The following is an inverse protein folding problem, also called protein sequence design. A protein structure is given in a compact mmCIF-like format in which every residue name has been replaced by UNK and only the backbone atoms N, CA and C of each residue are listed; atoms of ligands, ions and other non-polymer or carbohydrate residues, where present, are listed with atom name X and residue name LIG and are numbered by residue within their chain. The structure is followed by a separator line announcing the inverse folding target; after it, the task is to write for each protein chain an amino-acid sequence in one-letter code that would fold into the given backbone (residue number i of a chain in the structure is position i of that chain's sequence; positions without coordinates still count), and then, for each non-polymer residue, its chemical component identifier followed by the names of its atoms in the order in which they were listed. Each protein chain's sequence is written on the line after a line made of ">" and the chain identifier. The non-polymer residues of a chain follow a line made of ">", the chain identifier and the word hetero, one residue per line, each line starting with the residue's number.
data_IF_862235436250
#
_entry.id   IF_862235436250
#
_cell.length_a   1.000
_cell.length_b   1.000
_cell.length_c   1.000
_cell.angle_alpha   90.00
_cell.angle_beta   90.00
_cell.angle_gamma   90.00
#
_symmetry.space_group_name_H-M   'P 1'
#
loop_
_entity.id
_entity.type
_entity.pdbx_description
1 polymer ?
#
# COMPACT_ATOMS: atom_id res chain seq x y z
N UNK A 1 -4.12 -19.95 30.80
CA UNK A 1 -4.32 -18.98 29.15
C UNK A 1 -2.76 -19.31 28.26
N UNK A 2 -1.93 -19.31 28.57
CA UNK A 2 -0.52 -19.35 27.68
C UNK A 2 -1.10 -21.26 27.47
N UNK A 3 -1.16 -22.03 28.52
CA UNK A 3 -1.08 -23.48 27.91
C UNK A 3 -2.02 -24.23 26.48
N UNK A 4 -3.36 -22.98 26.21
CA UNK A 4 -4.44 -23.23 25.51
C UNK A 4 -3.97 -22.51 23.69
N UNK A 5 -3.21 -21.80 24.08
CA UNK A 5 -2.19 -20.96 23.28
C UNK A 5 -0.70 -21.69 22.45
N UNK A 6 -0.32 -22.36 23.88
CA UNK A 6 0.94 -23.10 22.88
C UNK A 6 0.53 -24.39 22.35
N UNK A 7 -1.35 -25.31 22.80
CA UNK A 7 -1.79 -25.98 22.33
C UNK A 7 -2.26 -26.00 21.02
N UNK A 8 -2.78 -24.67 20.76
CA UNK A 8 -2.91 -24.09 19.54
C UNK A 8 -1.94 -24.20 18.37
N UNK A 9 -1.02 -23.18 18.91
CA UNK A 9 0.54 -23.46 18.11
C UNK A 9 1.16 -24.42 18.05
N UNK A 10 1.34 -25.50 18.65
CA UNK A 10 1.65 -26.51 18.83
C UNK A 10 1.08 -28.11 17.49
N UNK A 11 -0.03 -27.21 17.62
CA UNK A 11 -1.15 -27.92 16.51
C UNK A 11 -0.55 -27.52 15.23
N UNK A 12 -0.34 -26.25 14.73
CA UNK A 12 0.37 -25.58 13.14
C UNK A 12 1.29 -26.50 12.58
N UNK A 13 1.83 -26.59 11.45
CA UNK A 13 2.51 -27.31 11.16
C UNK A 13 3.71 -26.54 11.02
N UNK A 14 4.76 -27.43 11.71
CA UNK A 14 6.31 -26.63 11.55
C UNK A 14 6.40 -25.83 10.08
N UNK A 15 6.23 -26.51 8.95
CA UNK A 15 6.49 -26.06 7.39
C UNK A 15 5.83 -24.17 7.46
N UNK A 16 4.65 -24.43 7.98
CA UNK A 16 3.56 -23.07 8.03
C UNK A 16 4.49 -22.15 8.89
N UNK A 17 4.36 -22.66 10.34
CA UNK A 17 5.51 -21.57 10.72
C UNK A 17 6.78 -20.87 10.17
N UNK A 18 7.43 -21.85 9.32
CA UNK A 18 9.00 -21.24 9.03
C UNK A 18 7.94 -20.54 7.83
N UNK A 19 7.32 -20.74 6.98
CA UNK A 19 6.39 -20.38 5.57
C UNK A 19 5.71 -18.42 6.35
N UNK A 20 5.29 -18.23 7.17
CA UNK A 20 5.07 -17.30 7.72
C UNK A 20 6.57 -16.25 8.40
N UNK A 21 6.83 -17.23 9.23
CA UNK A 21 8.25 -16.08 9.37
C UNK A 21 9.37 -15.92 8.08
N UNK A 22 9.29 -16.55 7.07
CA UNK A 22 9.50 -15.76 5.81
C UNK A 22 9.13 -14.93 5.79
N UNK A 23 7.75 -15.15 5.11
CA UNK A 23 6.97 -14.03 4.24
C UNK A 23 6.78 -12.78 5.22
N UNK A 24 6.79 -12.82 6.74
CA UNK A 24 6.56 -11.63 7.42
C UNK A 24 7.73 -10.98 8.07
N UNK A 25 8.71 -11.95 8.34
CA UNK A 25 10.65 -11.23 8.06
C UNK A 25 10.96 -10.71 7.05
N UNK A 26 11.02 -11.21 5.76
CA UNK A 26 11.15 -11.15 4.21
C UNK A 26 10.31 -9.39 3.68
N UNK A 27 9.06 -9.91 4.29
CA UNK A 27 8.26 -8.51 3.97
C UNK A 27 9.33 -6.95 5.14
N UNK A 28 9.54 -7.14 6.42
CA UNK A 28 9.87 -6.13 7.70
C UNK A 28 10.88 -5.45 7.05
N UNK A 29 11.78 -6.33 5.97
CA UNK A 29 13.28 -6.17 5.73
C UNK A 29 12.83 -5.23 4.78
N UNK A 30 12.17 -5.79 3.39
CA UNK A 30 11.88 -5.00 2.56
C UNK A 30 11.32 -3.11 2.77
N UNK A 31 10.54 -3.25 3.85
CA UNK A 31 10.23 -2.22 4.32
C UNK A 31 11.14 -1.43 5.12
N UNK A 32 12.29 -2.34 5.38
CA UNK A 32 13.50 -1.14 5.96
C UNK A 32 14.56 -0.74 5.01
N UNK A 33 14.47 -1.61 3.60
CA UNK A 33 15.05 -1.10 2.52
C UNK A 33 14.76 -0.05 1.40
N UNK A 34 13.11 0.18 2.17
CA UNK A 34 12.15 1.48 1.51
C UNK A 34 12.29 2.61 2.22
N UNK A 35 12.53 2.18 3.74
CA UNK A 35 12.81 3.55 4.69
C UNK A 35 14.10 4.17 4.29
N UNK A 36 15.25 3.11 4.31
CA UNK A 36 16.52 3.70 4.18
C UNK A 36 16.86 4.09 2.69
N UNK A 37 15.84 3.90 1.65
CA UNK A 37 16.13 4.07 -0.13
C UNK A 37 15.34 5.85 0.36
N UNK A 38 14.21 5.99 1.05
CA UNK A 38 13.23 7.47 1.22
C UNK A 38 14.68 8.47 1.67
N UNK A 39 15.24 7.89 3.08
CA UNK A 39 16.19 8.51 3.89
C UNK A 39 17.40 9.36 3.27
N UNK A 40 18.15 7.99 2.40
CA UNK A 40 19.13 8.28 2.00
C UNK A 40 19.13 9.84 0.99
N UNK A 41 18.15 8.85 0.05
CA UNK A 41 17.69 9.60 -1.09
C UNK A 41 16.98 11.38 -0.61
N UNK A 42 16.36 11.37 0.16
CA UNK A 42 16.11 12.73 1.01
C UNK A 42 17.38 13.59 1.08
N UNK A 43 18.13 12.69 1.63
CA UNK A 43 19.33 14.15 1.83
C UNK A 43 20.28 14.05 0.75
N UNK A 44 20.06 13.22 -0.36
CA UNK A 44 20.91 14.00 -1.75
C UNK A 44 20.01 14.53 -2.78
N UNK A 45 18.94 14.30 -2.92
CA UNK A 45 17.77 15.02 -3.54
C UNK A 45 17.04 15.98 -2.81
N UNK A 46 16.53 17.11 -3.75
CA UNK A 46 15.57 18.10 -3.21
C UNK A 46 14.23 17.90 -3.59
N UNK A 47 13.84 18.40 -2.45
CA UNK A 47 12.34 17.72 -2.24
C UNK A 47 11.28 18.25 -3.44
N UNK A 48 10.92 18.84 -4.27
CA UNK A 48 10.76 19.09 -5.53
C UNK A 48 10.73 17.81 -6.57
N UNK A 49 12.12 17.00 -6.61
CA UNK A 49 12.41 16.01 -6.85
C UNK A 49 11.36 14.50 -6.72
N UNK A 50 11.58 14.73 -5.64
CA UNK A 50 9.95 14.21 -4.93
C UNK A 50 8.58 14.03 -4.82
N UNK A 51 8.39 15.30 -5.55
CA UNK A 51 7.22 15.75 -5.60
C UNK A 51 6.85 15.49 -6.76
N UNK A 52 7.53 15.60 -8.13
CA UNK A 52 7.45 15.22 -9.49
C UNK A 52 6.99 13.63 -9.69
N UNK A 53 8.37 13.42 -8.56
CA UNK A 53 8.14 11.67 -8.63
C UNK A 53 7.06 11.21 -8.64
N UNK A 54 6.27 11.39 -7.18
CA UNK A 54 5.31 11.01 -6.89
C UNK A 54 4.15 11.13 -8.31
N UNK A 55 4.11 12.67 -9.08
CA UNK A 55 3.31 12.61 -9.99
C UNK A 55 3.29 11.52 -10.92
N UNK A 56 4.79 10.96 -11.25
CA UNK A 56 4.75 9.91 -12.19
C UNK A 56 4.62 8.31 -11.60
N UNK A 57 4.69 8.32 -10.28
CA UNK A 57 4.82 7.05 -9.71
C UNK A 57 2.79 6.98 -9.80
N UNK A 58 2.39 7.87 -9.82
CA UNK A 58 0.30 8.29 -9.51
C UNK A 58 0.18 7.95 -10.57
N UNK A 59 0.62 8.16 -11.64
CA UNK A 59 0.24 8.40 -13.48
C UNK A 59 0.60 7.03 -13.76
N UNK A 60 1.80 6.06 -13.24
CA UNK A 60 2.49 4.76 -13.45
C UNK A 60 1.11 3.84 -13.04
N UNK A 61 0.88 3.80 -11.62
CA UNK A 61 0.13 2.86 -11.42
C UNK A 61 -1.33 2.81 -11.48
N UNK A 62 -1.61 4.21 -12.13
CA UNK A 62 -2.86 4.63 -12.75
C UNK A 62 -2.78 3.57 -13.72
N UNK A 63 -1.97 3.90 -14.73
CA UNK A 63 -2.13 2.95 -15.91
C UNK A 63 -1.76 1.47 -15.53
N UNK A 64 -1.32 0.95 -14.70
CA UNK A 64 -0.70 -0.01 -14.38
C UNK A 64 -2.66 -0.87 -14.04
N UNK A 65 -2.96 -0.15 -12.93
CA UNK A 65 -4.27 -0.84 -12.52
C UNK A 65 -5.30 -0.93 -13.46
N UNK A 66 -5.80 0.78 -14.26
CA UNK A 66 -6.76 0.85 -15.22
C UNK A 66 -6.81 -0.25 -16.24
N UNK A 67 -5.70 -1.01 -16.83
CA UNK A 67 -5.67 -2.31 -17.44
C UNK A 67 -5.45 -3.49 -16.44
N UNK A 68 -5.60 -3.48 -15.45
CA UNK A 68 -5.06 -5.14 -14.47
C UNK A 68 -6.50 -6.29 -14.82
N UNK A 69 -6.48 -7.18 -15.72
CA UNK A 69 -6.98 -7.85 -15.86
C UNK A 69 -6.80 -9.05 -15.21
N UNK A 70 -6.23 -9.13 -13.81
CA UNK A 70 -5.81 -10.19 -13.19
C UNK A 70 -5.50 -11.63 -13.58
N UNK A 71 -4.27 -11.06 -14.37
CA UNK A 71 -3.73 -12.41 -14.76
C UNK A 71 -2.87 -13.37 -13.92
N UNK A 72 -2.05 -13.17 -13.15
CA UNK A 72 -1.68 -13.38 -11.95
C UNK A 72 -2.22 -14.01 -10.56
N UNK A 73 -3.60 -13.19 -10.18
CA UNK A 73 -4.52 -14.03 -9.84
C UNK A 73 -5.54 -14.94 -10.26
N UNK A 74 -5.43 -14.98 -11.88
CA UNK A 74 -6.04 -16.12 -12.61
C UNK A 74 -5.18 -17.38 -12.27
N UNK A 75 -3.79 -17.05 -12.69
CA UNK A 75 -2.88 -18.24 -12.89
C UNK A 75 -3.23 -18.99 -11.48
N UNK A 76 -3.01 -18.21 -10.50
CA UNK A 76 -3.11 -18.88 -9.24
C UNK A 76 -4.49 -19.37 -8.46
N UNK A 77 -5.62 -18.59 -8.76
CA UNK A 77 -6.73 -19.53 -8.17
C UNK A 77 -7.33 -20.31 -9.52
N UNK A 78 -7.03 -20.38 -10.70
CA UNK A 78 -7.81 -21.16 -11.58
C UNK A 78 -7.07 -22.59 -11.85
N UNK A 79 -7.87 -23.68 -11.56
CA UNK A 79 -7.67 -25.34 -11.60
C UNK A 79 -6.59 -25.26 -13.15
N UNK A 80 -6.44 -25.07 -14.14
CA UNK A 80 -5.97 -24.92 -15.10
C UNK A 80 -4.55 -24.34 -15.41
N UNK A 81 -4.12 -23.24 -14.32
CA UNK A 81 -3.15 -22.45 -14.06
C UNK A 81 -1.79 -23.00 -14.29
N UNK A 82 -1.45 -24.25 -13.93
CA UNK A 82 -0.49 -24.75 -13.79
C UNK A 82 -0.55 -25.92 -15.41
N UNK A 83 -1.64 -25.61 -16.74
CA UNK A 83 -1.13 -26.46 -17.70
C UNK A 83 -0.38 -25.11 -18.44
N UNK A 84 0.41 -25.93 -19.43
CA UNK A 84 1.54 -25.08 -20.64
C UNK A 84 0.54 -24.38 -21.26
N UNK A 85 -0.91 -24.64 -21.97
CA UNK A 85 -1.30 -23.63 -22.97
C UNK A 85 -1.73 -22.57 -21.87
N UNK A 86 -2.41 -22.45 -20.87
CA UNK A 86 -3.25 -21.22 -20.46
C UNK A 86 -2.35 -20.88 -19.40
N UNK A 87 -0.72 -21.14 -18.77
CA UNK A 87 0.16 -20.47 -18.18
C UNK A 87 1.32 -19.51 -19.96
N UNK A 88 1.51 -19.99 -21.06
CA UNK A 88 2.00 -19.58 -21.91
C UNK A 88 1.18 -18.28 -22.79
N UNK A 89 -0.37 -18.87 -22.43
CA UNK A 89 -1.29 -17.98 -22.91
C UNK A 89 -1.16 -16.77 -22.11
N UNK A 90 -1.22 -16.81 -20.72
CA UNK A 90 -1.36 -15.85 -19.59
C UNK A 90 -0.55 -15.06 -19.66
N UNK A 91 1.04 -15.14 -20.21
CA UNK A 91 2.66 -15.01 -20.07
C UNK A 91 2.23 -13.77 -21.30
N UNK A 92 1.68 -14.50 -22.76
CA UNK A 92 1.55 -13.79 -23.78
C UNK A 92 0.97 -12.73 -23.45
N UNK A 93 -0.16 -12.69 -22.97
CA UNK A 93 -1.53 -11.92 -22.81
C UNK A 93 -0.41 -10.67 -22.12
N UNK A 94 0.05 -11.24 -20.80
CA UNK A 94 0.99 -9.75 -20.23
C UNK A 94 2.04 -9.15 -21.37
N UNK A 95 2.76 -9.60 -21.60
CA UNK A 95 3.30 -9.15 -22.40
C UNK A 95 3.15 -8.09 -23.61
N UNK A 96 1.89 -8.61 -24.04
CA UNK A 96 0.91 -7.79 -24.92
C UNK A 96 0.48 -6.69 -24.18
N UNK A 97 -0.04 -6.52 -22.97
CA UNK A 97 -0.65 -5.42 -21.90
C UNK A 97 0.86 -4.73 -21.72
N UNK A 98 1.97 -5.55 -21.38
CA UNK A 98 2.81 -4.41 -20.79
C UNK A 98 3.36 -3.34 -22.16
N UNK A 99 3.58 -3.90 -23.12
CA UNK A 99 3.75 -3.27 -24.47
C UNK A 99 2.97 -2.33 -24.80
N UNK A 100 1.64 -2.39 -24.83
CA UNK A 100 0.19 -1.69 -25.06
C UNK A 100 0.26 -0.22 -24.26
N UNK A 101 0.52 -1.00 -23.16
CA UNK A 101 0.82 0.22 -21.53
C UNK A 101 1.99 1.00 -21.86
N UNK A 102 3.25 0.78 -22.31
CA UNK A 102 4.09 1.47 -22.63
C UNK A 102 4.21 2.48 -23.64
N UNK A 103 3.59 1.70 -24.89
CA UNK A 103 3.39 2.95 -26.00
C UNK A 103 1.77 3.83 -25.49
N UNK A 104 1.06 3.68 -24.49
CA UNK A 104 -0.34 4.40 -23.95
C UNK A 104 0.48 5.66 -23.39
N UNK A 105 1.07 5.03 -22.50
CA UNK A 105 2.25 6.01 -21.62
C UNK A 105 3.07 6.78 -22.59
N UNK A 106 3.77 6.19 -23.18
CA UNK A 106 4.52 7.29 -24.48
C UNK A 106 3.91 8.49 -25.16
N UNK A 107 2.62 7.90 -25.61
CA UNK A 107 1.76 8.72 -26.79
C UNK A 107 1.05 9.57 -25.44
N UNK A 108 0.78 9.63 -24.18
CA UNK A 108 -0.17 10.30 -23.75
C UNK A 108 0.79 10.88 -22.89
N UNK A 109 2.07 11.59 -22.80
CA UNK A 109 3.23 11.63 -21.96
C UNK A 109 2.76 13.26 -21.81
N UNK A 110 2.88 13.78 -23.35
CA UNK A 110 2.74 15.43 -23.28
C UNK A 110 1.26 15.96 -22.93
N UNK A 111 0.33 14.93 -22.96
CA UNK A 111 -1.10 15.21 -22.51
C UNK A 111 -1.26 15.06 -20.92
N UNK A 112 -0.01 14.51 -20.11
CA UNK A 112 0.04 13.93 -18.77
C UNK A 112 0.62 15.44 -18.11
N UNK A 113 1.96 16.01 -19.07
CA UNK A 113 2.33 17.13 -19.00
C UNK A 113 1.84 18.31 -19.21
N UNK A 114 0.39 18.47 -20.07
CA UNK A 114 -0.32 19.88 -20.13
C UNK A 114 -1.48 19.69 -18.55
N UNK A 115 -1.65 18.47 -18.42
CA UNK A 115 -2.74 18.47 -17.48
C UNK A 115 -2.23 18.73 -15.96
N UNK A 116 -1.07 18.04 -15.89
CA UNK A 116 -0.42 18.66 -14.64
C UNK A 116 0.69 19.78 -14.73
N UNK A 117 0.46 20.74 -15.87
CA UNK A 117 1.51 21.81 -16.00
C UNK A 117 2.79 21.46 -15.81
N UNK A 118 3.14 20.72 -15.93
CA UNK A 118 4.46 19.94 -15.56
C UNK A 118 5.24 19.54 -17.13
N UNK A 119 5.76 20.76 -17.45
CA UNK A 119 6.60 20.18 -18.77
C UNK A 119 7.75 19.16 -18.59
N UNK A 120 8.39 18.57 -17.47
CA UNK A 120 9.09 18.03 -17.48
C UNK A 120 8.85 16.38 -17.84
N UNK A 121 7.57 15.72 -17.11
CA UNK A 121 6.66 14.90 -17.38
C UNK A 121 7.05 14.53 -18.92
N UNK A 122 6.63 15.37 -19.48
CA UNK A 122 6.67 15.00 -21.04
C UNK A 122 7.72 14.37 -21.96
N UNK A 123 9.22 14.51 -20.89
CA UNK A 123 10.51 13.62 -21.21
C UNK A 123 10.90 12.53 -20.17
N UNK A 124 9.60 12.54 -19.01
CA UNK A 124 9.88 11.13 -18.32
C UNK A 124 9.56 10.25 -18.38
N UNK A 125 8.13 10.68 -18.84
CA UNK A 125 7.06 9.68 -18.84
C UNK A 125 7.57 8.89 -20.06
N UNK A 126 7.70 9.20 -21.21
CA UNK A 126 8.46 8.10 -21.97
C UNK A 126 9.48 6.71 -21.59
N UNK A 127 10.59 7.60 -20.50
CA UNK A 127 11.59 6.68 -19.90
C UNK A 127 10.77 5.80 -19.23
N UNK A 128 9.81 6.24 -18.17
CA UNK A 128 9.18 5.11 -17.63
C UNK A 128 8.33 4.26 -18.36
N UNK A 129 8.04 4.61 -19.15
CA UNK A 129 7.43 3.68 -19.77
C UNK A 129 7.97 2.20 -20.40
N UNK A 130 9.40 2.26 -20.11
CA UNK A 130 10.33 1.41 -20.58
C UNK A 130 9.41 0.04 -18.99
N UNK A 131 9.33 0.39 -18.00
CA UNK A 131 8.96 -0.05 -16.64
C UNK A 131 7.65 -1.38 -16.82
N UNK A 132 6.63 -0.91 -17.83
CA UNK A 132 5.77 -1.76 -17.84
C UNK A 132 5.87 -2.36 -19.09
N UNK A 133 7.42 -2.48 -20.05
CA UNK A 133 7.75 -3.31 -21.59
C UNK A 133 8.01 -4.73 -19.94
N UNK A 134 9.30 -4.08 -19.19
CA UNK A 134 9.74 -4.71 -18.03
C UNK A 134 8.74 -5.47 -17.71
N UNK A 135 8.09 -5.43 -16.87
CA UNK A 135 6.85 -5.74 -16.28
C UNK A 135 6.35 -6.99 -17.08
N UNK A 136 5.49 -6.80 -17.99
CA UNK A 136 5.24 -7.35 -19.37
C UNK A 136 6.00 -8.50 -19.48
N UNK A 137 7.39 -8.99 -19.82
CA UNK A 137 8.56 -9.79 -19.61
C UNK A 137 8.83 -10.62 -18.97
N UNK A 138 8.62 -9.93 -17.52
CA UNK A 138 8.88 -10.66 -15.90
C UNK A 138 8.07 -11.86 -16.27
N UNK A 139 8.43 -13.33 -15.87
CA UNK A 139 8.25 -14.53 -15.76
C UNK A 139 7.36 -14.71 -15.08
N UNK A 140 6.12 -15.67 -15.45
CA UNK A 140 5.03 -15.96 -14.66
C UNK A 140 4.93 -16.90 -13.56
N UNK A 141 6.55 -17.50 -13.62
CA UNK A 141 6.75 -18.67 -12.69
C UNK A 141 6.49 -18.25 -11.01
N UNK A 142 6.08 -16.58 -10.29
CA UNK A 142 6.44 -16.48 -9.38
C UNK A 142 4.92 -16.86 -9.24
N UNK A 143 3.91 -16.67 -10.13
CA UNK A 143 2.69 -16.89 -9.74
C UNK A 143 2.42 -17.86 -9.75
N UNK A 144 3.24 -19.42 -10.49
CA UNK A 144 3.10 -20.77 -9.95
C UNK A 144 3.60 -21.53 -8.72
N UNK A 145 4.73 -20.32 -8.19
CA UNK A 145 5.12 -20.93 -6.67
C UNK A 145 3.96 -20.19 -6.24
N UNK A 146 3.52 -19.12 -6.46
CA UNK A 146 2.41 -18.60 -5.42
C UNK A 146 1.58 -19.94 -5.21
N UNK A 147 0.83 -20.45 -6.52
CA UNK A 147 -0.32 -21.57 -6.29
C UNK A 147 0.37 -22.68 -5.48
N UNK A 148 2.13 -22.57 -5.62
CA UNK A 148 2.37 -24.43 -4.71
C UNK A 148 2.67 -23.56 -3.41
N UNK A 149 2.43 -22.79 -3.17
CA UNK A 149 2.79 -22.16 -1.36
C UNK A 149 4.32 -22.33 -0.64
N UNK A 150 4.88 -21.97 -2.23
CA UNK A 150 6.52 -21.78 -1.95
C UNK A 150 6.73 -20.56 -1.99
N UNK A 151 6.76 -19.81 -0.67
CA UNK A 151 6.67 -18.43 -0.14
C UNK A 151 8.42 -17.86 -0.02
N UNK A 152 9.01 -19.02 0.08
CA UNK A 152 9.99 -18.45 0.48
C UNK A 152 11.54 -17.76 -0.60
N UNK A 153 11.11 -18.49 -2.20
CA UNK A 153 11.43 -17.88 -2.83
C UNK A 153 10.67 -16.35 -3.86
N UNK A 154 9.89 -16.77 -3.41
CA UNK A 154 9.23 -15.72 -3.85
C UNK A 154 9.74 -14.30 -3.09
N UNK A 155 9.83 -14.49 -1.87
CA UNK A 155 10.32 -13.97 -0.56
C UNK A 155 11.86 -13.51 -0.74
N UNK A 156 12.97 -13.85 -1.62
CA UNK A 156 13.94 -14.23 -2.01
C UNK A 156 14.30 -12.96 -3.18
N UNK A 157 13.04 -13.39 -3.92
CA UNK A 157 13.27 -12.37 -5.41
C UNK A 157 12.81 -11.18 -5.01
N UNK A 158 12.11 -10.92 -4.10
CA UNK A 158 11.43 -9.31 -3.81
C UNK A 158 12.69 -8.67 -2.76
N UNK A 159 12.88 -9.12 -2.43
CA UNK A 159 13.83 -8.87 -1.29
C UNK A 159 15.31 -8.68 -2.66
N UNK A 160 15.83 -9.32 -2.73
CA UNK A 160 16.75 -8.73 -4.08
C UNK A 160 16.88 -8.09 -4.67
N UNK A 161 15.31 -7.66 -5.21
CA UNK A 161 14.56 -6.64 -6.25
C UNK A 161 15.11 -5.37 -5.36
N UNK A 162 14.55 -5.38 -3.67
CA UNK A 162 14.39 -4.28 -2.79
C UNK A 162 15.78 -3.64 -2.79
N UNK A 163 16.91 -4.95 -2.15
CA UNK A 163 18.09 -4.59 -2.00
C UNK A 163 18.79 -3.84 -3.58
N UNK A 164 18.30 -4.62 -4.73
CA UNK A 164 18.97 -3.81 -5.86
C UNK A 164 18.25 -2.09 -5.95
N UNK A 165 17.12 -2.35 -5.64
CA UNK A 165 16.08 -0.79 -6.21
C UNK A 165 17.07 0.12 -4.74
N UNK A 166 17.65 -0.16 -3.94
CA UNK A 166 18.06 0.88 -2.96
C UNK A 166 19.44 1.11 -3.28
N UNK A 167 20.39 -0.12 -4.37
CA UNK A 167 21.27 0.08 -4.76
C UNK A 167 21.74 1.05 -5.18
N UNK A 168 20.71 0.76 -6.28
CA UNK A 168 20.78 1.17 -7.55
C UNK A 168 20.72 2.94 -7.65
N UNK A 169 19.34 3.43 -6.78
CA UNK A 169 18.61 4.53 -6.42
C UNK A 169 19.70 5.29 -5.61
N UNK A 170 20.38 5.04 -4.87
CA UNK A 170 21.54 5.53 -3.86
C UNK A 170 22.83 5.84 -4.93
N UNK A 171 23.00 4.82 -5.60
CA UNK A 171 24.44 5.29 -6.53
C UNK A 171 23.96 5.90 -7.84
N UNK A 172 22.64 6.44 -8.34
CA UNK A 172 22.54 7.35 -9.24
C UNK A 172 22.54 8.20 -8.92
N UNK A 173 21.87 8.61 -7.43
CA UNK A 173 21.86 9.75 -6.55
C UNK A 173 23.19 10.40 -6.56
N UNK A 174 24.49 9.71 -5.69
CA UNK A 174 25.57 9.76 -5.59
C UNK A 174 26.37 10.70 -6.70
N UNK A 175 26.05 10.39 -8.38
CA UNK A 175 26.27 10.76 -9.36
C UNK A 175 25.91 11.53 -10.01
N UNK A 176 24.79 11.82 -9.91
CA UNK A 176 23.74 12.93 -11.14
C UNK A 176 22.48 13.11 -9.67
N UNK A 177 22.42 14.35 -8.66
CA UNK A 177 21.89 14.18 -7.97
C UNK A 177 20.28 15.56 -8.85
N UNK A 178 19.88 14.57 -9.59
CA UNK A 178 18.36 15.11 -10.41
C UNK A 178 17.68 14.13 -10.83
N UNK A 179 16.29 14.79 -10.79
CA UNK A 179 15.30 13.67 -11.25
C UNK A 179 15.46 11.79 -11.89
N UNK A 180 17.08 12.21 -12.47
CA UNK A 180 17.21 11.33 -13.42
C UNK A 180 17.77 10.27 -12.78
N UNK A 181 17.99 10.16 -11.29
CA UNK A 181 18.23 9.23 -10.45
C UNK A 181 17.35 8.40 -9.76
N UNK A 182 16.16 8.77 -9.71
CA UNK A 182 14.83 8.27 -8.85
C UNK A 182 14.44 7.74 -10.62
N UNK A 183 14.45 8.01 -12.25
CA UNK A 183 13.62 7.76 -13.03
C UNK A 183 14.86 6.64 -13.56
N UNK A 184 15.83 7.01 -13.97
CA UNK A 184 16.65 5.58 -14.43
C UNK A 184 17.09 4.20 -13.48
N UNK A 185 16.92 5.22 -11.88
CA UNK A 185 17.27 3.78 -10.81
C UNK A 185 15.17 3.35 -11.10
N UNK A 186 14.56 3.54 -10.91
CA UNK A 186 12.81 2.95 -11.34
C UNK A 186 13.05 1.98 -12.48
N UNK A 187 13.58 2.41 -13.47
CA UNK A 187 13.74 1.90 -14.68
C UNK A 187 14.78 0.55 -14.82
N UNK A 188 15.84 0.81 -14.18
CA UNK A 188 17.30 -0.22 -13.76
C UNK A 188 16.67 -1.33 -12.61
N UNK A 189 15.65 -0.95 -11.79
CA UNK A 189 15.07 -1.60 -10.83
C UNK A 189 14.18 -2.65 -11.43
N UNK A 190 13.89 -2.40 -12.95
CA UNK A 190 12.32 -3.03 -13.08
C UNK A 190 13.14 -3.85 -14.18
N UNK A 191 14.50 -3.46 -15.05
CA UNK A 191 14.96 -4.61 -15.42
C UNK A 191 15.52 -5.61 -14.89
N UNK A 192 16.28 -5.29 -13.76
CA UNK A 192 17.05 -6.01 -12.94
C UNK A 192 15.88 -7.03 -12.54
N UNK A 193 14.35 -6.54 -11.76
CA UNK A 193 13.37 -7.77 -11.56
C UNK A 193 13.11 -7.91 -12.64
N UNK A 194 12.71 -7.66 -14.29
CA UNK A 194 12.84 -8.67 -14.80
C UNK A 194 13.79 -9.93 -14.99
N UNK A 195 15.20 -9.83 -15.14
CA UNK A 195 16.28 -10.44 -15.01
C UNK A 195 16.37 -11.58 -13.82
N UNK A 196 16.08 -10.94 -12.96
CA UNK A 196 15.70 -11.69 -11.29
C UNK A 196 15.03 -12.93 -11.61
N UNK A 197 13.55 -12.22 -11.82
CA UNK A 197 12.42 -13.21 -12.49
C UNK A 197 12.84 -14.79 -13.08
N UNK A 198 13.68 -14.69 -13.87
CA UNK A 198 14.22 -15.69 -14.36
C UNK A 198 15.17 -16.79 -13.70
N UNK A 199 16.06 -15.56 -13.00
CA UNK A 199 17.47 -16.23 -12.37
C UNK A 199 16.85 -16.79 -11.03
N UNK A 200 16.17 -16.08 -10.00
CA UNK A 200 15.99 -16.82 -8.63
C UNK A 200 14.98 -17.79 -8.84
N UNK A 201 13.53 -17.73 -9.94
CA UNK A 201 12.96 -18.61 -10.22
C UNK A 201 13.41 -19.19 -11.26
N UNK A 202 13.51 -20.36 -11.16
CA UNK A 202 13.73 -21.66 -12.20
C UNK A 202 12.39 -21.66 -12.56
N UNK A 203 12.42 -21.54 -13.76
CA UNK A 203 10.60 -21.85 -13.99
C UNK A 203 10.34 -22.78 -15.21
N UNK A 204 9.47 -22.86 -15.82
CA UNK A 204 9.27 -23.73 -17.29
C UNK A 204 9.61 -21.80 -17.92
N UNK A 205 10.01 -22.54 -19.63
CA UNK A 205 10.41 -21.58 -20.62
C UNK A 205 8.87 -21.24 -21.39
N UNK A 206 8.86 -19.74 -21.57
CA UNK A 206 7.64 -19.37 -21.87
C UNK A 206 7.67 -19.34 -23.32
N UNK A 207 6.48 -19.48 -23.64
CA UNK A 207 6.47 -19.40 -25.68
C UNK A 207 4.89 -18.68 -26.06
N UNK A 208 5.01 -17.81 -26.87
CA UNK A 208 4.31 -16.73 -27.52
C UNK A 208 3.29 -17.72 -28.00
N UNK A 209 2.20 -18.46 -27.18
CA UNK A 209 1.00 -19.24 -27.49
C UNK A 209 -0.38 -18.31 -26.85
N UNK A 210 -1.19 -18.22 -28.02
CA UNK A 210 -2.55 -17.51 -27.66
C UNK A 210 -3.53 -19.06 -27.67
N UNK A 211 -4.11 -19.61 -26.55
CA UNK A 211 -4.73 -20.51 -26.73
C UNK A 211 -6.36 -19.51 -26.41
N UNK A 212 -7.73 -19.91 -27.54
CA UNK A 212 -8.51 -19.11 -27.20
C UNK A 212 -9.61 -19.45 -26.01
N UNK A 213 -9.15 -20.64 -25.55
CA UNK A 213 -10.15 -20.93 -24.35
C UNK A 213 -9.52 -20.54 -22.94
N UNK A 214 -8.23 -20.31 -23.36
CA UNK A 214 -7.51 -19.68 -21.78
C UNK A 214 -7.85 -18.02 -21.62
N UNK A 215 -7.94 -17.94 -23.28
CA UNK A 215 -7.30 -16.62 -23.15
C UNK A 215 -9.04 -15.57 -23.15
N UNK A 216 -9.88 -16.22 -23.48
CA UNK A 216 -11.30 -16.19 -22.76
C UNK A 216 -11.83 -16.40 -21.70
N UNK A 217 -11.13 -17.13 -20.42
CA UNK A 217 -11.41 -17.43 -19.21
C UNK A 217 -10.52 -16.31 -18.65
N UNK A 218 -9.70 -16.44 -19.08
CA UNK A 218 -8.78 -14.88 -18.22
C UNK A 218 -9.42 -13.29 -18.49
N UNK A 219 -10.12 -13.01 -19.81
CA UNK A 219 -10.57 -11.58 -20.31
C UNK A 219 -11.53 -11.92 -19.32
N UNK A 220 -12.95 -13.31 -19.21
CA UNK A 220 -13.80 -13.30 -18.63
C UNK A 220 -13.94 -12.76 -16.81
N UNK A 221 -12.42 -13.74 -16.56
CA UNK A 221 -12.24 -12.96 -15.08
C UNK A 221 -11.79 -11.67 -15.10
N UNK A 222 -11.01 -11.28 -15.68
CA UNK A 222 -10.33 -9.96 -15.91
C UNK A 222 -11.51 -9.05 -15.41
N UNK A 223 -12.56 -8.47 -16.25
CA UNK A 223 -13.39 -7.49 -16.57
C UNK A 223 -13.85 -7.22 -14.88
N UNK A 224 -14.12 -8.13 -14.13
CA UNK A 224 -14.52 -7.50 -12.76
C UNK A 224 -13.39 -7.29 -11.85
N UNK A 225 -12.49 -7.50 -11.78
CA UNK A 225 -11.12 -7.25 -11.62
C UNK A 225 -10.55 -5.67 -12.34
N UNK A 226 -10.62 -5.63 -13.20
CA UNK A 226 -10.81 -4.14 -14.03
C UNK A 226 -11.82 -2.69 -13.65
N UNK A 227 -12.85 -3.43 -13.50
CA UNK A 227 -13.83 -2.26 -12.75
C UNK A 227 -13.57 -1.99 -11.26
N UNK A 228 -13.25 -3.44 -10.06
CA UNK A 228 -13.08 -2.93 -9.01
C UNK A 228 -11.09 -2.74 -8.25
N UNK A 229 -10.43 -2.53 -9.85
CA UNK A 229 -8.97 -1.61 -9.58
C UNK A 229 -8.90 -0.19 -10.28
N UNK A 230 -10.02 0.29 -10.87
CA UNK A 230 -10.72 1.14 -11.03
C UNK A 230 -11.05 2.14 -10.11
N UNK A 231 -12.23 1.85 -9.04
CA UNK A 231 -12.60 2.07 -7.89
C UNK A 231 -11.29 2.40 -7.23
N UNK A 232 -10.28 1.03 -6.48
CA UNK A 232 -9.44 1.22 -5.70
C UNK A 232 -8.36 2.20 -6.06
N UNK A 233 -7.80 2.33 -7.74
CA UNK A 233 -6.54 3.38 -7.77
C UNK A 233 -7.46 5.06 -7.79
N UNK A 234 -8.64 5.01 -7.75
CA UNK A 234 -9.00 6.52 -7.17
C UNK A 234 -9.45 6.32 -6.09
N UNK A 235 -10.02 5.71 -5.15
CA UNK A 235 -9.84 5.71 -3.56
C UNK A 235 -8.27 6.42 -3.08
N UNK A 236 -7.50 5.55 -3.74
CA UNK A 236 -6.08 5.30 -3.05
C UNK A 236 -4.40 6.26 -3.49
N UNK A 237 -5.34 7.02 -4.63
CA UNK A 237 -4.24 7.84 -5.19
C UNK A 237 -4.76 9.43 -5.35
N UNK A 238 -6.28 9.48 -5.09
CA UNK A 238 -7.53 10.90 -5.48
C UNK A 238 -6.65 12.01 -4.63
N UNK A 239 -6.24 11.86 -3.56
CA UNK A 239 -4.65 13.03 -2.90
C UNK A 239 -4.06 13.34 -3.37
N UNK A 240 -3.28 12.25 -4.02
CA UNK A 240 -2.08 12.59 -5.04
C UNK A 240 -2.30 13.37 -6.09
N UNK A 241 -2.99 13.01 -6.94
CA UNK A 241 -3.66 13.57 -8.21
C UNK A 241 -4.24 14.94 -8.18
N UNK A 242 -5.19 14.44 -6.69
CA UNK A 242 -6.08 16.36 -6.69
C UNK A 242 -4.59 16.99 -6.01
N UNK A 243 -4.04 16.98 -4.89
CA UNK A 243 -2.32 18.13 -4.59
C UNK A 243 -2.05 17.69 -5.76
N UNK A 244 -1.16 17.40 -6.44
CA UNK A 244 -0.41 17.54 -7.45
C UNK A 244 -0.44 18.76 -8.43
N UNK A 245 -1.80 19.05 -8.61
CA UNK A 245 -2.69 20.44 -9.26
C UNK A 245 -2.53 21.67 -8.19
N UNK A 246 -2.57 20.88 -7.15
CA UNK A 246 -2.98 22.32 -6.06
C UNK A 246 -1.80 22.75 -5.13
N UNK A 247 -1.00 22.37 -4.90
CA UNK A 247 0.70 22.63 -4.72
C UNK A 247 1.79 22.51 -5.47
N UNK A 248 2.82 23.42 -5.07
CA UNK A 248 3.98 23.33 -5.24
C UNK A 248 4.69 21.80 -5.06
N UNK A 249 5.79 21.45 -5.76
CA UNK A 249 6.47 20.59 -6.12
C UNK A 249 7.11 20.52 -4.81
N UNK A 250 7.61 21.42 -4.31
CA UNK A 250 8.28 21.48 -2.83
C UNK A 250 7.18 20.52 -1.69
N UNK A 251 6.15 21.36 -1.93
CA UNK A 251 5.09 20.98 -0.78
C UNK A 251 4.28 19.49 -0.76
N UNK A 252 4.53 19.56 -2.41
CA UNK A 252 4.41 17.76 -3.22
C UNK A 252 5.42 16.55 -2.37
N UNK A 253 6.22 16.94 -2.95
CA UNK A 253 7.25 16.26 -1.92
C UNK A 253 7.07 15.65 -0.49
N UNK A 254 7.20 16.87 0.43
CA UNK A 254 7.22 16.99 1.72
C UNK A 254 6.19 15.91 2.05
N UNK A 255 5.04 16.28 1.26
CA UNK A 255 3.76 15.60 1.46
C UNK A 255 4.18 13.67 1.36
N UNK A 256 4.82 13.69 0.12
CA UNK A 256 5.13 12.42 -0.37
C UNK A 256 6.05 11.88 0.75
N UNK A 257 7.05 12.12 1.56
CA UNK A 257 7.92 11.66 2.34
C UNK A 257 6.51 10.86 3.83
N UNK A 258 5.66 12.00 4.10
CA UNK A 258 4.55 11.68 4.88
C UNK A 258 3.78 10.76 4.68
N UNK A 259 3.26 10.89 3.62
CA UNK A 259 2.68 10.12 3.22
C UNK A 259 3.28 8.21 2.93
N UNK A 260 4.56 8.73 2.91
CA UNK A 260 5.03 7.00 2.48
C UNK A 260 5.90 6.85 3.74
N UNK A 261 5.72 7.21 4.87
CA UNK A 261 5.75 6.80 5.83
C UNK A 261 4.21 5.99 6.83
N UNK A 262 3.20 6.51 6.52
CA UNK A 262 2.01 6.51 6.93
C UNK A 262 1.61 5.22 6.22
N UNK A 263 2.09 5.25 4.83
CA UNK A 263 1.37 4.05 3.81
C UNK A 263 1.85 2.28 4.50
N UNK A 264 3.40 3.10 4.74
CA UNK A 264 4.82 1.84 5.45
C UNK A 264 3.40 1.12 6.49
N UNK A 265 3.20 1.86 7.66
CA UNK A 265 2.64 1.09 8.87
C UNK A 265 1.27 0.66 8.17
N UNK A 266 0.38 1.18 7.82
CA UNK A 266 -0.95 0.45 7.19
C UNK A 266 -0.59 -0.60 6.36
N UNK A 267 0.55 -1.25 5.15
CA UNK A 267 1.14 -2.00 4.53
C UNK A 267 1.30 -3.43 5.87
N UNK A 268 2.36 -2.97 6.93
CA UNK A 268 2.49 -3.84 7.54
C UNK A 268 0.69 -4.93 8.21
N UNK A 269 -0.03 -4.01 8.44
CA UNK A 269 -1.40 -4.42 9.22
C UNK A 269 -1.92 -5.23 8.20
N UNK A 270 -2.20 -4.68 6.78
CA UNK A 270 -2.68 -5.42 5.44
C UNK A 270 -2.04 -6.47 5.37
N UNK A 271 -0.66 -6.62 4.91
CA UNK A 271 -0.40 -8.01 5.29
C UNK A 271 -0.51 -9.06 6.26
N UNK A 272 -0.98 -8.37 7.63
CA UNK A 272 -0.68 -9.59 8.36
C UNK A 272 -2.21 -9.81 8.48
N UNK A 273 -3.36 -9.00 8.09
CA UNK A 273 -4.54 -9.47 7.99
C UNK A 273 -5.03 -10.34 7.02
N UNK A 274 -4.46 -10.39 5.78
CA UNK A 274 -4.76 -11.00 4.39
C UNK A 274 -4.21 -11.90 4.65
N UNK A 275 -2.79 -12.57 5.39
CA UNK A 275 -1.95 -13.41 5.14
C UNK A 275 -2.28 -14.53 6.74
N UNK A 276 -3.23 -14.10 7.48
CA UNK A 276 -3.58 -14.99 8.70
C UNK A 276 -4.54 -14.89 9.07
N UNK A 277 -5.63 -13.77 9.06
CA UNK A 277 -6.98 -13.40 9.20
C UNK A 277 -7.91 -14.12 8.10
N UNK A 278 -7.53 -13.43 6.56
CA UNK A 278 -8.71 -13.95 5.93
C UNK A 278 -8.75 -15.81 5.55
N UNK A 279 -7.90 -16.36 5.43
CA UNK A 279 -7.87 -17.96 5.65
C UNK A 279 -7.83 -18.78 6.70
N UNK A 280 -7.63 -17.90 7.85
CA UNK A 280 -8.41 -18.74 9.07
C UNK A 280 -9.97 -18.49 9.05
N UNK A 281 -10.51 -17.89 8.86
CA UNK A 281 -12.41 -17.31 8.52
C UNK A 281 -12.22 -17.50 7.47
N UNK A 282 -12.25 -18.17 5.95
CA UNK A 282 -12.35 -18.93 4.74
C UNK A 282 -12.23 -20.43 5.29
N UNK A 283 -11.62 -20.63 5.93
CA UNK A 283 -11.55 -22.17 6.40
C UNK A 283 -12.33 -22.34 7.57
N UNK A 284 -12.89 -21.68 8.30
CA UNK A 284 -13.78 -22.09 9.48
C UNK A 284 -15.47 -22.12 8.68
N UNK A 285 -15.81 -23.67 9.02
CA UNK A 285 -17.04 -24.04 8.26
C UNK A 285 -17.98 -23.52 10.04
N UNK A 286 -18.90 -22.17 10.34
CA UNK A 286 -18.87 -22.48 11.36
C UNK A 286 -20.22 -20.89 11.23
N UNK A 287 -21.00 -20.79 12.09
CA UNK A 287 -21.89 -19.55 12.21
C UNK A 287 -21.43 -18.46 12.57
N UNK A 288 -21.66 -17.45 12.24
CA UNK A 288 -21.46 -15.82 11.92
C UNK A 288 -21.51 -15.40 13.74
N UNK A 289 -22.36 -15.97 14.43
CA UNK A 289 -22.11 -15.88 15.74
C UNK A 289 -20.65 -16.35 16.68
N UNK A 290 -20.44 -18.12 16.14
CA UNK A 290 -19.56 -18.57 16.90
C UNK A 290 -18.15 -18.40 16.02
N UNK A 291 -18.13 -17.91 15.11
CA UNK A 291 -16.93 -17.22 14.20
C UNK A 291 -16.56 -16.00 15.01
N UNK A 292 -17.04 -15.06 14.86
CA UNK A 292 -17.13 -14.13 16.16
C UNK A 292 -17.19 -13.90 17.09
N UNK A 293 -17.44 -15.64 18.09
CA UNK A 293 -16.74 -15.82 19.73
C UNK A 293 -15.44 -15.96 19.73
N UNK A 294 -15.01 -16.43 18.13
CA UNK A 294 -13.69 -17.48 18.38
C UNK A 294 -12.71 -15.79 17.93
N UNK A 295 -13.20 -15.15 17.24
CA UNK A 295 -11.93 -14.23 16.82
C UNK A 295 -12.31 -13.13 17.63
N UNK A 296 -13.27 -12.67 18.55
CA UNK A 296 -13.04 -11.87 19.10
C UNK A 296 -11.53 -11.35 20.50
N UNK A 297 -11.47 -12.44 21.04
CA UNK A 297 -10.52 -12.64 22.05
C UNK A 297 -8.52 -12.55 20.82
N UNK A 298 -8.57 -12.84 19.87
CA UNK A 298 -7.09 -13.01 19.41
C UNK A 298 -7.41 -11.38 18.50
N UNK A 299 -8.63 -11.39 18.28
CA UNK A 299 -8.65 -9.91 17.58
C UNK A 299 -8.34 -9.27 18.29
N UNK A 300 -8.64 -8.65 19.71
CA UNK A 300 -8.55 -7.69 20.56
C UNK A 300 -6.82 -7.60 21.15
N UNK A 301 -6.41 -8.72 21.52
CA UNK A 301 -4.90 -8.98 21.53
C UNK A 301 -4.23 -8.67 20.14
N UNK A 302 -4.29 -8.72 19.00
CA UNK A 302 -3.37 -8.21 18.04
C UNK A 302 -3.65 -6.69 17.81
N UNK A 303 -4.70 -6.57 17.95
CA UNK A 303 -5.46 -4.96 17.97
C UNK A 303 -5.10 -3.60 19.02
N UNK A 304 -5.04 -4.52 20.60
CA UNK A 304 -4.54 -3.71 21.58
C UNK A 304 -2.57 -3.58 21.03
N UNK A 305 -1.97 -4.19 20.76
CA UNK A 305 -0.53 -4.25 20.26
C UNK A 305 -0.32 -3.06 19.26
N UNK A 306 -1.05 -3.63 18.14
CA UNK A 306 -0.81 -2.57 16.96
C UNK A 306 -1.44 -1.13 17.27
N UNK A 307 -2.36 -0.69 18.13
CA UNK A 307 -2.99 0.02 19.34
C UNK A 307 -1.71 1.30 19.53
N UNK A 308 -1.50 0.01 20.75
CA UNK A 308 -0.10 1.09 21.49
C UNK A 308 1.00 0.65 20.68
N UNK A 309 1.37 0.16 19.57
CA UNK A 309 2.67 0.24 19.20
C UNK A 309 2.60 1.47 17.91
N UNK A 310 1.58 1.91 17.42
CA UNK A 310 0.83 3.36 16.45
C UNK A 310 1.05 4.24 17.15
N UNK A 311 0.44 4.11 18.67
CA UNK A 311 0.43 5.48 19.32
C UNK A 311 1.44 5.79 19.45
N UNK A 312 2.59 5.17 20.22
CA UNK A 312 3.83 5.65 20.16
C UNK A 312 4.39 5.99 19.22
N UNK A 313 4.73 5.45 18.29
CA UNK A 313 5.09 5.85 16.86
C UNK A 313 4.19 7.30 16.32
N UNK A 314 2.84 7.76 16.49
CA UNK A 314 2.46 8.87 16.77
C UNK A 314 3.24 9.97 17.60
N UNK A 315 3.15 9.43 18.64
CA UNK A 315 3.98 10.19 19.67
C UNK A 315 5.42 10.73 19.33
N UNK A 316 6.09 10.14 18.56
CA UNK A 316 7.49 10.48 18.47
C UNK A 316 7.86 10.69 16.88
N UNK A 317 6.49 10.58 15.80
CA UNK A 317 6.28 11.02 14.46
C UNK A 317 6.89 12.38 13.82
N UNK A 318 7.01 13.38 14.93
CA UNK A 318 7.95 14.56 14.39
C UNK A 318 9.38 14.45 14.81
N UNK A 319 9.55 14.05 15.86
CA UNK A 319 10.93 13.83 16.32
C UNK A 319 11.82 12.60 15.07
N UNK A 320 11.23 11.92 14.68
CA UNK A 320 11.27 10.80 13.99
C UNK A 320 11.72 10.93 12.28
N UNK A 321 10.91 11.99 11.94
CA UNK A 321 11.29 13.15 10.71
C UNK A 321 12.36 13.71 10.87
N UNK A 322 12.77 14.83 12.09
CA UNK A 322 13.67 15.52 12.34
C UNK A 322 15.50 15.12 12.28
N UNK A 323 14.70 13.51 13.04
CA UNK A 323 16.03 12.43 12.28
C UNK A 323 16.31 11.98 11.91
N UNK A 324 15.41 11.54 10.86
CA UNK A 324 15.70 11.08 9.60
C UNK A 324 15.78 11.61 8.56
N UNK A 325 14.84 12.80 8.55
CA UNK A 325 15.31 14.10 7.04
C UNK A 325 15.59 15.06 7.69
N UNK A 326 16.06 15.81 6.75
CA UNK A 326 16.63 17.30 6.84
C UNK A 326 15.68 18.49 7.80
N UNK A 327 15.95 19.46 7.35
CA UNK A 327 15.03 20.83 8.12
C UNK A 327 13.95 21.21 6.87
N UNK A 328 14.39 20.58 5.77
CA UNK A 328 13.76 20.79 4.24
C UNK A 328 12.50 20.22 4.83
N UNK A 329 12.62 19.04 5.35
CA UNK A 329 11.25 18.05 5.46
C UNK A 329 10.39 18.58 6.33
N UNK A 330 10.70 19.64 7.74
CA UNK A 330 10.00 19.51 8.86
C UNK A 330 8.90 19.70 8.84
N UNK A 331 7.99 20.03 8.04
CA UNK A 331 6.55 20.13 7.55
C UNK A 331 6.17 18.63 7.47
N UNK A 332 6.77 17.89 7.14
CA UNK A 332 6.07 16.65 6.93
C UNK A 332 5.58 16.22 8.37
N UNK A 333 6.70 16.24 9.40
CA UNK A 333 6.94 15.99 11.10
C UNK A 333 5.16 16.54 11.67
N UNK A 334 4.75 17.81 10.98
CA UNK A 334 3.23 17.95 11.07
C UNK A 334 2.34 17.51 10.50
N UNK A 335 2.64 16.83 9.28
CA UNK A 335 1.27 16.27 8.73
C UNK A 335 0.95 14.95 8.92
N UNK A 336 2.66 14.15 9.28
CA UNK A 336 2.37 12.43 9.50
C UNK A 336 1.41 12.12 10.81
N UNK A 337 2.06 12.44 11.91
CA UNK A 337 0.68 12.57 13.29
C UNK A 337 -0.72 12.58 12.57
N UNK A 338 -0.83 13.36 12.17
CA UNK A 338 -2.61 13.45 11.40
C UNK A 338 -3.05 12.45 10.33
N UNK A 339 -1.78 12.31 9.89
CA UNK A 339 -2.16 10.87 8.43
C UNK A 339 -2.05 9.75 9.89
N UNK A 340 -1.15 9.56 10.57
CA UNK A 340 -1.33 8.24 11.46
C UNK A 340 -3.00 8.00 12.46
N UNK A 341 -3.07 9.12 12.75
CA UNK A 341 -4.59 9.56 12.76
C UNK A 341 -5.29 8.07 11.84
N UNK A 342 -5.71 8.63 11.22
CA UNK A 342 -6.67 7.81 9.61
C UNK A 342 -5.94 6.51 9.28
N UNK A 343 -4.80 6.47 10.13
CA UNK A 343 -4.03 4.79 9.84
C UNK A 343 -4.52 3.67 10.70
N UNK A 344 -4.61 4.24 11.88
CA UNK A 344 -5.80 3.56 12.91
C UNK A 344 -6.76 3.09 12.32
N UNK A 345 -7.25 4.03 11.76
CA UNK A 345 -9.08 3.55 11.25
C UNK A 345 -8.67 2.75 10.15
N UNK A 346 -7.96 2.94 8.89
CA UNK A 346 -7.91 2.15 8.27
C UNK A 346 -7.81 0.68 8.53
N UNK A 347 -7.14 0.36 9.53
CA UNK A 347 -6.86 -0.83 10.27
C UNK A 347 -7.64 -1.87 10.69
N UNK A 348 -8.55 -0.88 11.68
CA UNK A 348 -9.85 -1.19 12.12
C UNK A 348 -10.70 -2.40 10.64
N UNK A 349 -10.60 -0.70 9.65
CA UNK A 349 -11.56 -0.99 8.53
C UNK A 349 -10.49 -2.44 7.53
N UNK A 350 -9.41 -2.61 7.86
CA UNK A 350 -9.16 -3.93 6.73
C UNK A 350 -8.80 -5.31 7.70
N UNK A 351 -9.07 -4.68 8.84
CA UNK A 351 -9.62 -6.15 9.98
C UNK A 351 -11.02 -6.21 9.44
N UNK A 352 -11.88 -5.94 9.56
CA UNK A 352 -13.02 -6.05 9.42
C UNK A 352 -13.75 -6.54 8.09
N UNK A 353 -12.68 -5.95 6.90
CA UNK A 353 -12.84 -6.38 5.84
C UNK A 353 -12.69 -7.54 5.52
N UNK A 354 -11.40 -7.92 6.08
CA UNK A 354 -10.88 -9.55 5.76
C UNK A 354 -11.72 -10.48 6.43
N UNK A 355 -12.63 -10.20 7.35
CA UNK A 355 -13.74 -11.31 7.92
C UNK A 355 -14.72 -11.23 7.03
N UNK A 356 -14.93 -10.30 6.28
CA UNK A 356 -16.54 -10.08 5.62
C UNK A 356 -15.82 -10.72 4.06
N UNK A 357 -14.56 -10.18 3.85
CA UNK A 357 -14.07 -11.08 2.82
C UNK A 357 -14.13 -12.68 3.28
N UNK A 358 -13.51 -13.06 4.01
CA UNK A 358 -13.42 -14.58 4.37
C UNK A 358 -14.79 -15.32 4.49
N UNK A 359 -15.71 -14.80 4.66
CA UNK A 359 -17.37 -15.18 4.92
C UNK A 359 -17.65 -14.94 3.23
N UNK A 360 -17.32 -14.69 2.27
CA UNK A 360 -17.51 -14.66 0.65
C UNK A 360 -18.62 -13.49 0.50
N UNK A 361 -18.10 -12.45 0.99
CA UNK A 361 -18.80 -10.80 0.35
C UNK A 361 -17.90 -9.71 -0.05
N UNK A 362 -17.67 -9.90 -1.17
CA UNK A 362 -16.33 -9.11 -1.68
C UNK A 362 -17.16 -7.23 -1.94
N UNK A 363 -18.58 -7.91 -2.36
CA UNK A 363 -19.42 -6.51 -2.43
C UNK A 363 -19.48 -5.23 -1.37
N UNK A 364 -19.50 -5.96 -0.59
CA UNK A 364 -18.95 -5.02 0.84
C UNK A 364 -17.73 -4.00 0.91
N UNK A 365 -17.09 -4.87 0.64
CA UNK A 365 -15.65 -4.17 0.08
C UNK A 365 -15.50 -2.77 -0.70
N UNK A 366 -15.97 -3.43 -1.73
CA UNK A 366 -16.32 -2.50 -2.94
C UNK A 366 -16.84 -1.22 -2.79
N UNK A 367 -18.25 -1.74 -1.75
CA UNK A 367 -18.99 -0.37 -1.86
C UNK A 367 -18.38 0.28 -0.41
N UNK A 368 -17.63 -0.09 0.55
CA UNK A 368 -16.74 0.87 1.30
C UNK A 368 -15.88 1.80 0.68
N UNK A 369 -15.06 1.32 0.21
CA UNK A 369 -13.94 2.05 -0.66
C UNK A 369 -14.86 3.07 -1.53
N UNK A 370 -16.06 2.92 -2.42
CA UNK A 370 -16.99 3.63 -3.39
C UNK A 370 -17.18 4.72 -2.10
N UNK A 371 -17.88 4.56 -0.87
CA UNK A 371 -18.08 5.22 0.00
C UNK A 371 -16.57 6.09 0.80
N UNK A 372 -15.85 5.61 0.24
CA UNK A 372 -14.51 6.33 0.96
C UNK A 372 -14.21 7.34 -0.38
N UNK A 373 -14.26 6.78 -1.33
CA UNK A 373 -14.11 7.55 -2.54
C UNK A 373 -14.99 8.95 -2.84
N UNK A 374 -16.08 8.89 -2.72
CA UNK A 374 -17.43 9.80 -2.46
C UNK A 374 -16.69 10.59 -1.58
N UNK A 375 -16.43 10.50 -0.37
CA UNK A 375 -15.72 11.58 1.19
C UNK A 375 -14.80 12.44 0.09
N UNK A 376 -13.61 11.75 -0.47
CA UNK A 376 -12.58 12.31 -0.80
C UNK A 376 -12.76 13.22 -2.03
N UNK A 377 -13.69 12.82 -3.42
CA UNK A 377 -13.93 13.74 -4.07
C UNK A 377 -14.75 14.84 -3.66
N UNK A 378 -15.64 14.91 -3.00
CA UNK A 378 -16.22 15.88 -2.46
C UNK A 378 -15.25 16.62 -1.36
N UNK A 379 -14.42 16.30 -0.38
CA UNK A 379 -14.52 16.54 0.81
C UNK A 379 -13.26 17.23 0.33
N UNK A 380 -12.13 16.70 -0.13
CA UNK A 380 -10.53 16.76 0.01
C UNK A 380 -10.50 18.31 -0.62
N UNK A 381 -11.47 18.71 -2.01
CA UNK A 381 -11.20 19.76 -2.38
C UNK A 381 -12.03 21.28 -1.27
N UNK A 382 -12.84 20.62 -0.41
CA UNK A 382 -12.94 21.41 0.60
C UNK A 382 -12.41 21.44 1.40
N UNK A 383 -12.02 20.20 2.13
CA UNK A 383 -11.19 20.38 3.13
C UNK A 383 -9.50 21.39 2.98
N UNK A 384 -9.28 21.32 1.26
CA UNK A 384 -7.96 22.25 0.92
C UNK A 384 -8.66 23.49 0.92
N UNK A 385 -9.77 23.83 0.31
CA UNK A 385 -9.83 25.12 0.57
C UNK A 385 -9.98 25.90 1.93
N UNK A 386 -10.72 25.35 2.55
CA UNK A 386 -10.75 25.90 4.17
C UNK A 386 -9.10 25.64 5.03
N UNK A 387 -8.51 24.63 4.47
CA UNK A 387 -7.57 24.36 5.73
C UNK A 387 -6.14 24.28 5.04
N UNK A 388 -5.85 24.29 3.47
CA UNK A 388 -4.78 23.94 2.58
C UNK A 388 -4.58 22.46 2.75
N UNK A 389 -3.08 22.20 2.42
CA UNK A 389 -2.75 20.56 2.60
C UNK A 389 -3.28 19.70 3.92
N UNK A 390 -3.45 20.66 5.46
CA UNK A 390 -3.96 20.18 6.59
C UNK A 390 -5.15 19.67 6.35
N UNK A 391 -6.31 20.71 5.66
CA UNK A 391 -7.19 20.25 5.58
C UNK A 391 -7.88 19.04 5.04
N UNK A 392 -7.21 19.25 3.43
CA UNK A 392 -7.05 18.29 2.64
C UNK A 392 -6.67 16.95 3.51
N UNK A 393 -5.79 16.54 4.51
CA UNK A 393 -5.14 15.68 5.50
C UNK A 393 -6.61 15.18 6.07
N UNK A 394 -6.74 15.92 6.96
CA UNK A 394 -8.03 16.01 7.75
C UNK A 394 -9.32 15.47 7.53
N UNK A 395 -9.65 15.62 6.18
CA UNK A 395 -10.39 14.45 4.69
C UNK A 395 -10.08 13.64 4.28
N UNK A 396 -9.37 12.98 4.43
CA UNK A 396 -8.42 11.79 4.45
C UNK A 396 -8.65 10.92 5.62
N UNK A 397 -8.73 11.17 6.29
CA UNK A 397 -9.05 10.37 8.07
C UNK A 397 -10.74 10.58 8.34
N UNK A 398 -11.73 11.34 7.37
CA UNK A 398 -12.87 11.68 7.58
C UNK A 398 -13.35 9.98 6.21
N UNK A 399 -12.87 10.37 5.32
CA UNK A 399 -12.87 8.95 4.17
C UNK A 399 -12.46 7.51 5.11
N UNK A 400 -11.76 7.43 5.83
CA UNK A 400 -11.19 6.30 6.62
C UNK A 400 -12.33 6.02 7.37
N UNK A 401 -13.05 7.17 8.39
CA UNK A 401 -14.01 6.80 9.02
C UNK A 401 -15.44 6.17 7.88
N UNK A 402 -15.33 7.25 6.84
CA UNK A 402 -16.92 6.33 6.23
C UNK A 402 -16.32 4.59 5.94
N UNK A 403 -15.31 4.92 5.44
CA UNK A 403 -15.20 3.15 5.30
C UNK A 403 -15.29 2.37 6.31
N UNK A 404 -15.00 2.90 7.43
CA UNK A 404 -15.27 1.85 8.64
C UNK A 404 -16.37 1.65 9.14
N UNK A 405 -17.33 2.95 8.97
CA UNK A 405 -18.97 3.09 9.20
C UNK A 405 -19.42 1.91 7.97
N UNK A 406 -19.07 1.99 7.15
CA UNK A 406 -20.04 1.14 6.18
C UNK A 406 -18.98 -0.27 6.04
N UNK A 407 -18.70 -0.56 6.54
CA UNK A 407 -17.76 -1.92 6.89
C UNK A 407 -18.55 -2.56 8.10
N UNK A 408 -18.59 -1.43 9.26
CA UNK A 408 -19.32 -2.02 10.29
C UNK A 408 -21.01 -2.22 10.25
N UNK A 409 -21.67 -1.48 9.65
CA UNK A 409 -22.78 -1.40 9.00
C UNK A 409 -22.84 -2.69 8.74
N UNK A 410 -22.25 -3.29 7.57
CA UNK A 410 -22.42 -4.76 6.90
C UNK A 410 -22.19 -5.58 7.77
N UNK A 411 -20.96 -5.38 8.92
CA UNK A 411 -20.50 -6.45 9.48
C UNK A 411 -21.57 -6.62 10.39
N UNK A 412 -22.17 -5.62 11.29
CA UNK A 412 -23.21 -5.68 12.00
C UNK A 412 -24.90 -6.49 11.62
N UNK A 413 -25.06 -5.96 10.33
CA UNK A 413 -25.73 -6.94 10.07
C UNK A 413 -26.10 -8.53 9.16
N UNK A 414 -24.32 -8.55 9.69
CA UNK A 414 -24.07 -10.02 9.35
C UNK A 414 -23.63 -10.85 10.57
N UNK A 415 -24.36 -10.66 11.97
CA UNK A 415 -23.67 -10.74 12.86
C UNK A 415 -22.19 -10.80 13.28
N UNK A 416 -21.93 -10.20 12.69
CA UNK A 416 -20.46 -10.43 13.21
C UNK A 416 -19.36 -8.18 13.23
N UNK A 417 -20.41 -7.78 13.93
CA UNK A 417 -20.08 -6.46 14.30
C UNK A 417 -19.48 -6.69 15.73
N UNK A 418 -17.84 -5.76 15.39
CA UNK A 418 -17.57 -5.63 16.69
C UNK A 418 -16.74 -4.08 16.99
N UNK A 419 -18.11 -2.73 16.60
CA UNK A 419 -18.08 -1.97 17.42
C UNK A 419 -17.83 -1.32 18.38
N UNK A 420 -18.37 -1.73 19.65
CA UNK A 420 -17.73 -2.03 20.82
C UNK A 420 -16.89 -2.26 21.14
N UNK A 421 -15.94 -3.50 20.50
CA UNK A 421 -14.68 -3.58 21.08
C UNK A 421 -13.70 -2.07 19.95
N UNK A 422 -14.17 -1.90 18.89
CA UNK A 422 -13.08 -1.57 18.39
C UNK A 422 -13.46 0.37 18.78
N UNK A 423 -14.42 0.61 19.51
CA UNK A 423 -14.29 2.08 20.02
C UNK A 423 -13.24 1.92 21.29
N UNK A 424 -13.73 0.60 22.40
CA UNK A 424 -12.56 0.59 23.41
C UNK A 424 -11.25 0.47 22.95
N UNK A 425 -11.02 0.13 21.89
CA UNK A 425 -9.83 0.03 20.87
C UNK A 425 -9.32 1.36 20.63
N UNK A 426 -10.12 2.00 20.47
CA UNK A 426 -9.90 3.37 19.61
C UNK A 426 -9.75 4.57 21.25
N UNK A 427 -10.27 4.39 22.05
CA UNK A 427 -9.53 5.06 23.10
C UNK A 427 -8.33 4.09 23.70
N UNK A 428 -8.13 3.47 23.74
CA UNK A 428 -7.14 2.63 24.24
C UNK A 428 -5.84 3.32 23.21
N UNK A 429 -6.00 3.15 22.38
CA UNK A 429 -5.08 4.34 20.99
C UNK A 429 -4.81 5.37 21.91
N UNK A 430 -5.71 6.33 21.24
CA UNK A 430 -6.09 7.60 21.84
C UNK A 430 -5.30 7.97 23.03
N UNK A 431 -5.69 7.59 23.88
CA UNK A 431 -4.91 7.46 25.73
C UNK A 431 -3.46 7.01 25.81
N UNK A 432 -3.31 6.28 24.62
CA UNK A 432 -1.70 5.91 24.57
C UNK A 432 -0.72 6.81 23.57
N UNK A 433 -1.79 7.24 22.91
CA UNK A 433 -1.17 8.71 22.02
C UNK A 433 -0.65 9.95 23.30
N UNK A 434 -1.93 10.47 24.16
CA UNK A 434 -1.42 11.03 25.21
C UNK A 434 -0.54 10.99 26.11
N UNK A 435 -0.70 9.82 26.53
CA UNK A 435 0.34 9.40 27.78
C UNK A 435 1.74 9.01 27.12
N UNK A 436 1.74 8.77 25.95
CA UNK A 436 3.08 8.77 25.12
C UNK A 436 3.84 9.91 25.07
N UNK A 437 3.18 10.78 24.57
CA UNK A 437 3.51 12.17 24.40
C UNK A 437 3.69 12.84 25.47
N UNK A 438 3.10 12.76 26.43
CA UNK A 438 3.41 13.52 27.72
C UNK A 438 4.41 13.09 28.07
N UNK A 439 4.79 11.43 28.49
CA UNK A 439 6.31 10.98 29.08
C UNK A 439 7.34 11.59 28.12
N UNK A 440 7.30 11.99 26.96
CA UNK A 440 8.40 12.42 26.39
C UNK A 440 8.31 13.93 26.63
N UNK A 441 7.79 14.89 26.49
CA UNK A 441 7.48 16.36 27.30
C UNK A 441 8.19 16.24 28.42
N UNK A 442 7.58 15.31 29.93
CA UNK A 442 8.90 15.26 30.84
C UNK A 442 9.91 15.06 31.08
N UNK A 443 10.43 14.39 29.82
CA UNK A 443 11.99 13.89 29.81
C UNK A 443 12.40 15.22 28.66
N UNK A 444 11.59 16.28 28.38
CA UNK A 444 12.19 17.22 27.51
C UNK A 444 12.31 17.02 26.17
N UNK A 445 12.19 15.95 25.38
CA UNK A 445 12.48 15.23 23.75
C UNK A 445 11.00 16.18 23.14
N UNK A 446 10.32 16.54 23.33
CA UNK A 446 8.87 16.81 22.35
C UNK A 446 8.22 18.04 23.40
N UNK A 447 7.91 19.24 22.49
CA UNK A 447 6.38 19.71 23.17
C UNK A 447 5.07 18.96 23.71
N UNK A 448 4.39 19.47 24.24
CA UNK A 448 3.46 18.31 24.29
C UNK A 448 2.22 18.38 24.07
N UNK A 449 1.22 17.34 24.34
CA UNK A 449 0.64 16.51 23.38
C UNK A 449 -0.18 17.63 22.45
N UNK A 450 -0.40 18.56 22.58
CA UNK A 450 -1.25 19.78 21.87
C UNK A 450 -0.06 20.23 20.52
N UNK A 451 1.05 20.12 20.82
CA UNK A 451 1.96 20.32 19.58
C UNK A 451 2.23 19.43 18.52
N UNK A 452 1.79 18.32 18.86
CA UNK A 452 1.48 17.51 17.62
C UNK A 452 0.82 17.57 16.54
N UNK A 453 -0.52 18.59 16.69
CA UNK A 453 -1.49 18.94 16.62
C UNK A 453 -2.30 20.08 16.11
N UNK A 454 -0.98 21.04 15.22
CA UNK A 454 -1.10 22.28 15.19
C UNK A 454 -2.12 22.51 14.88
N UNK A 455 -3.21 21.68 13.72
CA UNK A 455 -4.74 22.45 13.52
C UNK A 455 -5.89 22.38 14.55
N UNK A 456 -5.11 21.83 15.78
CA UNK A 456 -6.03 22.66 16.97
C UNK A 456 -5.99 23.99 17.31
N UNK A 457 -4.57 24.41 17.23
CA UNK A 457 -4.73 26.01 17.30
C UNK A 457 -5.04 26.57 15.93
N UNK A 458 -5.84 27.53 16.52
CA UNK A 458 -7.46 28.33 15.24
C UNK A 458 -6.13 29.27 14.93
N UNK A 459 -5.48 30.04 15.09
CA UNK A 459 -4.48 30.63 14.50
C UNK A 459 -3.75 30.05 13.11
N UNK A 460 -3.79 28.53 12.79
CA UNK A 460 -3.32 27.75 11.92
C UNK A 460 -4.09 28.29 10.43
N UNK A 461 -5.66 27.68 10.92
CA UNK A 461 -6.69 28.21 10.03
C UNK A 461 -6.59 29.82 8.90
N UNK A 462 -5.68 30.63 9.49
CA UNK A 462 -5.80 31.85 8.83
C UNK A 462 -4.51 32.04 8.25
N UNK A 463 -3.75 31.07 7.83
CA UNK A 463 -2.38 31.53 7.64
C UNK A 463 -2.66 30.85 6.28
#
# INVERSE_FOLDING_TARGET
>A
MMSRVNAALAKIPRQTVIRLGWATGSFGLIQVFRLLNNVVLARLLSPPLFGLMLIVNSIRTGVELLSDVGINQNIVSNRQGDKPEFYDTAWTIKVIRGIALGAICFLCANAFARFFEKPELAIILPVIALTFVFLGFQSASASLLQKQRSVARNSILDLSVAAISLALHVALALITPTIWALVLGSVMTSAAALIASYLVIPGRRHRFIIDRVAAKEIMTFGKWIFISSIIYFAAVNFDRLYLAKQISLTMLGIYSIARSMADMMNMLVVRVSYMVLFPTVAAMDVTAQELRAKLIHARRIMLCFVAVGLACFVAVSDIVVQLLYDVRYETAGAILPIMLLGVWVSILSVVNDSVLLGTGKPAYTTMANAAKLATFVIGVPLGFHFGGVLGAVVVLNAGEVMRYIVLWAFSRKQHLGFGREDLGLTALFLVSVLVAREALSAIGLSGDAFSLFPFLDPSWWVR
#
